data_IF_613524587248
#
_entry.id   IF_613524587248
#
_cell.length_a   1.000
_cell.length_b   1.000
_cell.length_c   1.000
_cell.angle_alpha   90.00
_cell.angle_beta   90.00
_cell.angle_gamma   90.00
#
_symmetry.space_group_name_H-M   'P 1'
#
loop_
_entity.id
_entity.type
_entity.pdbx_description
1 polymer ?
#
# COMPACT_ATOMS: atom_id res chain seq x y z
N UNK A 1 18.08 1.06 39.59
CA UNK A 1 17.16 -0.12 38.46
C UNK A 1 15.50 1.20 38.31
N UNK A 2 14.51 0.94 39.33
CA UNK A 2 13.48 1.85 39.22
C UNK A 2 13.26 3.05 38.54
N UNK A 3 14.14 3.93 38.06
CA UNK A 3 14.17 5.36 37.71
C UNK A 3 14.24 5.00 36.36
N UNK A 4 15.29 4.47 35.72
CA UNK A 4 14.99 3.60 34.40
C UNK A 4 13.76 2.98 33.59
N UNK A 5 13.27 2.50 34.73
CA UNK A 5 11.88 1.52 34.50
C UNK A 5 10.85 2.27 34.20
N UNK A 6 10.95 3.74 35.20
CA UNK A 6 9.26 4.23 35.17
C UNK A 6 9.65 5.06 34.15
N UNK A 7 10.85 6.04 33.54
CA UNK A 7 11.07 6.65 32.28
C UNK A 7 10.88 5.99 31.31
N UNK A 8 11.29 4.61 31.06
CA UNK A 8 10.48 3.89 30.06
C UNK A 8 8.95 2.89 29.59
N UNK A 9 8.59 3.30 30.88
CA UNK A 9 7.40 3.00 31.00
C UNK A 9 6.34 4.68 30.58
N UNK A 10 6.76 5.46 30.86
CA UNK A 10 6.13 6.71 30.16
C UNK A 10 6.74 7.52 28.56
N UNK A 11 7.84 7.18 28.25
CA UNK A 11 8.29 6.90 26.85
C UNK A 11 7.65 5.85 26.17
N UNK A 12 6.88 4.98 26.52
CA UNK A 12 6.23 4.15 25.82
C UNK A 12 4.41 4.81 25.41
N UNK A 13 4.43 4.83 26.98
CA UNK A 13 2.67 5.50 26.67
C UNK A 13 2.91 6.57 25.92
N UNK A 14 3.87 7.50 25.79
CA UNK A 14 3.87 8.89 25.15
C UNK A 14 3.98 8.33 23.82
N UNK A 15 4.28 6.92 23.36
CA UNK A 15 4.61 6.60 21.83
C UNK A 15 3.34 6.25 21.47
N UNK A 16 2.50 5.20 22.47
CA UNK A 16 0.98 5.17 22.15
C UNK A 16 -0.03 6.10 22.25
N UNK A 17 0.16 7.04 22.70
CA UNK A 17 -0.76 7.72 22.28
C UNK A 17 -0.42 9.05 20.84
N UNK A 18 0.68 9.13 20.25
CA UNK A 18 1.34 9.81 19.26
C UNK A 18 0.47 9.02 17.72
N UNK A 19 1.01 7.41 18.28
CA UNK A 19 0.69 6.56 17.37
C UNK A 19 -1.28 6.60 17.31
N UNK A 20 -1.86 6.40 18.60
CA UNK A 20 -2.90 6.49 18.15
C UNK A 20 -3.73 8.06 17.50
N UNK A 21 -3.21 8.77 17.06
CA UNK A 21 -3.72 10.28 16.44
C UNK A 21 -3.33 10.08 14.94
N UNK A 22 -2.12 9.49 14.90
CA UNK A 22 -2.01 9.38 13.50
C UNK A 22 -2.47 8.63 12.64
N UNK A 23 -2.60 8.99 11.61
CA UNK A 23 -3.22 8.33 10.88
C UNK A 23 -2.35 7.03 9.65
N UNK A 24 -1.09 7.52 9.97
CA UNK A 24 0.29 7.17 9.74
C UNK A 24 1.00 5.62 10.30
N UNK A 25 0.90 4.73 9.02
CA UNK A 25 1.56 3.40 10.13
C UNK A 25 2.96 3.11 9.10
N UNK A 26 4.23 2.61 9.97
CA UNK A 26 4.91 1.72 9.55
C UNK A 26 4.21 0.76 9.02
N UNK A 27 3.56 -0.44 8.97
CA UNK A 27 3.20 -1.48 8.71
C UNK A 27 3.53 -2.25 7.60
N UNK A 28 3.92 -1.21 6.74
CA UNK A 28 4.06 -1.48 4.84
C UNK A 28 5.32 -2.25 5.04
N UNK A 29 6.15 -1.87 5.85
CA UNK A 29 7.64 -2.42 5.60
C UNK A 29 7.76 -3.85 6.11
N UNK A 30 6.86 -4.17 6.37
CA UNK A 30 6.70 -5.79 6.41
C UNK A 30 5.56 -6.56 5.38
N UNK A 31 4.86 -5.99 4.69
CA UNK A 31 3.74 -6.16 4.00
C UNK A 31 3.57 -5.89 2.68
N UNK A 32 4.65 -5.33 2.07
CA UNK A 32 5.03 -5.02 0.52
C UNK A 32 3.78 -4.72 -0.50
N UNK A 33 4.00 -5.23 -1.57
CA UNK A 33 3.11 -5.29 -2.43
C UNK A 33 1.98 -6.34 -2.66
N UNK A 34 2.79 -7.59 -2.82
CA UNK A 34 2.07 -8.89 -2.23
C UNK A 34 1.33 -9.30 -3.90
N UNK A 35 1.52 -8.99 -4.88
CA UNK A 35 0.12 -8.65 -5.73
C UNK A 35 -0.07 -10.00 -5.76
N UNK A 36 0.61 -10.88 -6.31
CA UNK A 36 0.33 -12.09 -6.76
C UNK A 36 -0.72 -12.96 -5.25
N UNK A 37 0.30 -12.86 -4.02
CA UNK A 37 -0.77 -13.21 -3.15
C UNK A 37 -2.39 -12.60 -3.32
N UNK A 38 -2.51 -11.56 -3.13
CA UNK A 38 -3.52 -11.22 -3.43
C UNK A 38 -4.44 -11.39 -4.55
N UNK A 39 -3.90 -11.81 -5.19
CA UNK A 39 -4.75 -12.43 -6.63
C UNK A 39 -5.15 -13.87 -6.38
N UNK A 40 -4.49 -14.37 -5.96
CA UNK A 40 -4.80 -15.80 -5.60
C UNK A 40 -5.79 -15.68 -4.20
N UNK A 41 -5.61 -14.98 -3.37
CA UNK A 41 -6.84 -15.05 -2.18
C UNK A 41 -8.32 -14.25 -2.87
N UNK A 42 -7.62 -12.98 -4.14
CA UNK A 42 -9.03 -12.70 -4.44
C UNK A 42 -10.22 -13.75 -5.63
N UNK A 43 -9.28 -14.60 -6.25
CA UNK A 43 -9.50 -16.28 -7.11
C UNK A 43 -10.50 -16.52 -5.96
N UNK A 44 -9.79 -17.18 -4.61
CA UNK A 44 -10.49 -18.58 -3.75
C UNK A 44 -11.82 -17.71 -3.22
N UNK A 45 -11.99 -16.49 -3.04
CA UNK A 45 -12.84 -15.48 -2.64
C UNK A 45 -13.72 -15.87 -4.07
N UNK A 46 -13.60 -15.13 -4.99
CA UNK A 46 -14.42 -15.15 -6.34
C UNK A 46 -14.91 -16.61 -6.71
N UNK A 47 -14.29 -17.67 -6.26
CA UNK A 47 -14.65 -19.39 -6.19
C UNK A 47 -15.52 -19.37 -5.21
N UNK A 48 -16.14 -18.72 -4.17
CA UNK A 48 -16.87 -18.84 -3.31
C UNK A 48 -16.54 -19.17 -2.28
N UNK A 49 -15.61 -19.67 -1.94
CA UNK A 49 -14.42 -19.99 -0.32
C UNK A 49 -15.01 -18.92 0.77
N UNK A 50 -15.23 -19.77 1.96
CA UNK A 50 -15.47 -18.74 2.83
C UNK A 50 -13.65 -18.53 3.42
N UNK A 51 -13.27 -17.18 4.32
CA UNK A 51 -12.38 -16.95 4.83
C UNK A 51 -11.42 -17.71 5.35
N UNK A 52 -12.51 -18.90 6.21
CA UNK A 52 -11.82 -19.90 6.79
C UNK A 52 -11.43 -20.87 6.10
N UNK A 53 -12.18 -21.88 4.72
CA UNK A 53 -11.91 -22.36 4.03
C UNK A 53 -10.62 -21.80 3.17
N UNK A 54 -10.83 -20.47 2.54
CA UNK A 54 -9.24 -19.95 1.89
C UNK A 54 -8.15 -20.11 2.90
N UNK A 55 -8.60 -19.80 4.16
CA UNK A 55 -7.08 -20.05 4.87
C UNK A 55 -6.66 -21.32 5.28
N UNK A 56 -7.71 -22.20 5.61
CA UNK A 56 -7.20 -23.53 5.05
C UNK A 56 -6.40 -24.42 4.28
N UNK A 57 -6.96 -23.86 2.81
CA UNK A 57 -6.70 -24.14 1.49
C UNK A 57 -5.02 -23.26 1.53
N UNK A 58 -4.67 -22.26 1.28
CA UNK A 58 -3.70 -21.29 1.47
C UNK A 58 -2.47 -22.10 2.33
N UNK A 59 -3.03 -22.39 3.24
CA UNK A 59 -2.10 -22.79 4.13
C UNK A 59 -1.98 -24.55 4.20
N UNK A 60 -2.75 -25.31 4.01
CA UNK A 60 -2.71 -27.13 3.38
C UNK A 60 -1.45 -27.04 2.47
N UNK A 61 -2.14 -26.14 1.00
CA UNK A 61 -1.36 -26.48 -0.23
C UNK A 61 0.08 -25.11 -0.29
N UNK A 62 -0.08 -24.46 0.83
CA UNK A 62 1.33 -23.69 0.73
C UNK A 62 1.26 -22.52 -1.01
N UNK A 63 -0.07 -22.28 -0.77
CA UNK A 63 -0.26 -21.30 -2.09
C UNK A 63 1.29 -20.36 -2.59
N UNK A 64 1.37 -19.67 -1.32
CA UNK A 64 2.46 -18.76 -1.25
C UNK A 64 3.77 -19.06 -1.54
N UNK A 65 3.96 -20.35 -1.39
CA UNK A 65 5.39 -21.05 -0.85
C UNK A 65 5.98 -20.09 -0.07
N UNK A 66 5.78 -20.05 1.43
CA UNK A 66 6.51 -19.57 1.79
C UNK A 66 6.91 -20.63 3.16
N UNK A 67 8.01 -19.57 4.49
CA UNK A 67 8.47 -21.86 4.91
C UNK A 67 7.74 -21.84 6.35
N UNK A 68 7.03 -20.95 6.63
CA UNK A 68 5.85 -21.16 7.72
C UNK A 68 4.77 -20.96 7.26
N UNK A 69 3.93 -21.51 8.21
CA UNK A 69 2.28 -21.68 8.28
C UNK A 69 2.08 -19.72 9.18
N UNK A 70 3.16 -19.64 10.10
CA UNK A 70 2.57 -18.40 10.81
C UNK A 70 2.94 -17.22 9.78
N UNK A 71 4.12 -17.49 8.65
CA UNK A 71 4.14 -16.23 7.62
C UNK A 71 3.03 -16.37 6.46
N UNK A 72 2.55 -18.07 6.15
CA UNK A 72 1.47 -17.81 5.49
C UNK A 72 0.17 -17.16 5.89
N UNK A 73 -0.13 -17.85 7.07
CA UNK A 73 -1.30 -16.98 8.09
C UNK A 73 -1.31 -15.70 8.27
N UNK A 74 -0.11 -14.74 8.33
CA UNK A 74 -0.21 -13.72 8.65
C UNK A 74 -0.02 -12.73 6.71
N UNK A 75 0.21 -13.12 5.66
CA UNK A 75 0.43 -12.96 4.07
C UNK A 75 -1.26 -12.85 3.99
N UNK A 76 -1.68 -14.10 4.63
CA UNK A 76 -3.21 -14.10 3.81
C UNK A 76 -4.34 -12.88 4.56
N UNK A 77 -4.17 -12.63 5.92
CA UNK A 77 -4.65 -11.64 6.55
C UNK A 77 -5.03 -10.50 5.91
N UNK A 78 -3.17 -10.48 5.46
CA UNK A 78 -2.63 -9.00 4.33
C UNK A 78 -3.76 -8.34 3.65
N UNK A 79 -3.97 -10.32 2.45
CA UNK A 79 -4.44 -9.82 1.59
C UNK A 79 -6.07 -9.62 1.81
N UNK A 80 -6.65 -10.28 3.09
CA UNK A 80 -7.77 -10.26 2.81
C UNK A 80 -8.29 -8.48 3.57
N UNK A 81 -7.39 -8.11 3.82
CA UNK A 81 -7.53 -6.77 4.70
C UNK A 81 -7.31 -5.81 3.53
N UNK A 82 -7.13 -5.70 3.16
CA UNK A 82 -6.84 -5.10 1.43
C UNK A 82 -7.57 -4.75 0.34
N UNK A 83 -8.46 -6.49 0.16
CA UNK A 83 -9.46 -6.84 -0.82
C UNK A 83 -11.04 -6.23 0.10
N UNK A 84 -10.75 -6.19 1.15
CA UNK A 84 -11.72 -5.22 2.57
C UNK A 84 -11.77 -4.03 2.04
N UNK A 85 -10.63 -3.47 2.40
CA UNK A 85 -10.22 -1.72 2.03
C UNK A 85 -11.06 -1.60 0.73
N UNK A 86 -11.39 -2.37 -0.54
CA UNK A 86 -12.00 -1.95 -1.45
C UNK A 86 -13.15 -1.67 -1.58
N UNK A 87 -13.98 -2.26 -0.37
CA UNK A 87 -15.78 -2.05 0.10
C UNK A 87 -16.58 -2.29 -1.59
N UNK A 88 -15.92 -3.06 -2.45
CA UNK A 88 -16.39 -3.46 -3.54
C UNK A 88 -15.86 -5.02 -4.51
N UNK A 89 -17.26 -6.06 -4.01
CA UNK A 89 -17.37 -6.68 -4.91
C UNK A 89 -16.65 -6.81 -6.29
N UNK A 90 -17.18 -6.19 -6.80
CA UNK A 90 -17.00 -6.42 -8.59
C UNK A 90 -14.93 -5.64 -8.88
N UNK A 91 -14.71 -4.57 -8.11
CA UNK A 91 -13.27 -4.85 -7.77
C UNK A 91 -11.89 -5.96 -7.37
N UNK A 92 -13.25 -6.58 -6.61
CA UNK A 92 -12.29 -8.12 -6.28
C UNK A 92 -12.22 -8.94 -7.11
N UNK A 93 -13.56 -9.72 -7.81
CA UNK A 93 -13.77 -10.16 -8.55
C UNK A 93 -12.60 -9.64 -10.47
N UNK A 94 -12.84 -8.02 -10.18
CA UNK A 94 -11.88 -7.94 -11.22
C UNK A 94 -9.73 -8.22 -11.01
N UNK A 95 -9.53 -8.13 -9.53
CA UNK A 95 -8.33 -8.80 -9.30
C UNK A 95 -8.44 -9.96 -9.74
N UNK A 96 -9.33 -11.09 -8.99
CA UNK A 96 -9.35 -12.17 -9.68
C UNK A 96 -9.13 -12.88 -11.35
N UNK A 97 -9.89 -12.21 -12.06
CA UNK A 97 -10.70 -12.09 -13.70
C UNK A 97 -9.94 -11.44 -14.82
N UNK A 98 -9.37 -10.36 -14.63
CA UNK A 98 -9.25 -9.62 -15.48
C UNK A 98 -7.34 -9.60 -15.72
N UNK A 99 -6.89 -9.12 -16.83
CA UNK A 99 -5.69 -9.47 -17.47
C UNK A 99 -4.77 -8.38 -16.09
N UNK A 100 -3.64 -9.06 -15.87
CA UNK A 100 -2.52 -8.43 -15.02
C UNK A 100 -2.05 -7.10 -15.01
N UNK A 101 -2.27 -6.35 -15.71
CA UNK A 101 -2.31 -4.88 -16.01
C UNK A 101 -3.51 -4.27 -14.98
N UNK A 102 -5.13 -4.55 -15.50
CA UNK A 102 -6.08 -3.92 -14.93
C UNK A 102 -5.63 -4.21 -13.48
N UNK A 103 -5.33 -6.11 -13.20
CA UNK A 103 -5.46 -6.24 -11.70
C UNK A 103 -4.74 -5.35 -11.14
N UNK A 104 -3.04 -4.79 -11.26
CA UNK A 104 -2.29 -4.31 -10.64
C UNK A 104 -2.84 -2.97 -10.53
N UNK A 105 -3.10 -2.33 -11.40
CA UNK A 105 -4.26 -0.86 -11.05
C UNK A 105 -4.89 -0.83 -9.66
N UNK A 106 -5.67 -2.38 -9.69
CA UNK A 106 -6.61 -2.63 -8.45
C UNK A 106 -6.24 -2.90 -7.41
N UNK A 107 -5.27 -3.58 -7.54
CA UNK A 107 -4.29 -3.71 -5.95
C UNK A 107 -3.67 -2.45 -5.82
N UNK A 108 -3.05 -1.76 -6.17
CA UNK A 108 -3.02 -0.55 -6.39
C UNK A 108 -3.47 0.18 -5.52
N UNK A 109 -4.47 0.56 -6.20
CA UNK A 109 -5.73 1.48 -5.62
C UNK A 109 -5.82 0.12 -4.05
N UNK A 110 -6.52 -0.77 -3.76
CA UNK A 110 -6.35 -1.25 -2.47
C UNK A 110 -5.14 -1.22 -1.27
N UNK A 111 -4.17 -1.11 -1.81
CA UNK A 111 -3.10 -0.53 -1.53
C UNK A 111 -3.33 0.96 -0.60
N UNK A 112 -3.76 1.85 -1.42
CA UNK A 112 -3.84 3.19 -1.41
C UNK A 112 -4.67 3.51 0.07
N UNK A 113 -5.86 2.74 -0.30
CA UNK A 113 -7.22 2.71 0.60
C UNK A 113 -6.88 1.73 2.05
N UNK A 114 -6.09 0.87 1.83
CA UNK A 114 -5.12 0.40 2.94
C UNK A 114 -4.07 1.16 4.17
N UNK A 115 -3.57 1.98 3.43
CA UNK A 115 -2.02 2.33 4.09
C UNK A 115 -2.10 4.29 3.49
N UNK A 116 -2.50 4.92 4.26
CA UNK A 116 -2.83 6.12 4.77
C UNK A 116 -1.42 6.95 3.72
N UNK A 117 -0.06 6.45 4.19
CA UNK A 117 1.28 6.96 3.47
C UNK A 117 0.98 6.38 2.19
N UNK A 118 0.43 5.66 1.99
CA UNK A 118 0.55 5.30 0.39
C UNK A 118 -0.75 6.47 -0.62
N UNK A 119 -1.92 6.05 -0.02
CA UNK A 119 -2.89 7.24 -0.42
C UNK A 119 -2.06 8.85 -0.55
N UNK A 120 -1.27 9.35 0.37
CA UNK A 120 -1.00 11.04 0.40
C UNK A 120 0.21 10.93 -0.54
N UNK A 121 1.02 9.90 -0.46
CA UNK A 121 2.31 9.65 -1.56
C UNK A 121 2.17 9.66 -3.03
N UNK A 122 0.79 8.74 -3.67
CA UNK A 122 0.16 8.93 -4.50
C UNK A 122 -0.31 9.63 -5.22
N UNK A 123 -1.18 10.68 -4.43
CA UNK A 123 -1.69 11.80 -4.77
C UNK A 123 -1.16 13.11 -4.48
N UNK A 124 0.08 13.04 -3.71
CA UNK A 124 0.92 14.44 -3.70
C UNK A 124 1.77 14.43 -3.89
N UNK A 125 2.44 13.49 -4.54
CA UNK A 125 3.42 13.36 -5.18
C UNK A 125 3.58 12.99 -6.30
N UNK A 126 3.02 11.61 -6.74
CA UNK A 126 2.75 10.83 -7.91
C UNK A 126 1.59 11.55 -8.76
N UNK A 127 0.50 12.20 -8.31
CA UNK A 127 -0.39 13.06 -8.97
C UNK A 127 -0.30 14.41 -9.60
N UNK A 128 0.60 14.79 -8.46
CA UNK A 128 1.17 16.46 -8.71
C UNK A 128 2.29 16.51 -9.77
N UNK A 129 3.00 15.50 -10.16
CA UNK A 129 4.11 15.59 -10.91
C UNK A 129 3.21 15.36 -12.50
N UNK A 130 2.73 14.42 -12.03
CA UNK A 130 1.45 13.68 -13.62
C UNK A 130 1.05 15.14 -13.98
N UNK A 131 0.09 16.56 -13.04
CA UNK A 131 -0.55 17.22 -12.91
C UNK A 131 0.24 18.42 -13.80
N UNK A 132 1.40 18.38 -13.01
CA UNK A 132 2.67 19.60 -13.82
C UNK A 132 3.19 18.97 -15.11
N UNK A 133 3.21 17.53 -15.74
CA UNK A 133 3.55 17.43 -16.70
C UNK A 133 4.93 16.74 -16.18
N UNK A 134 5.57 17.36 -15.38
CA UNK A 134 6.72 16.96 -14.61
C UNK A 134 7.35 15.23 -14.66
N UNK A 135 7.89 14.81 -15.64
CA UNK A 135 7.77 13.23 -15.54
C UNK A 135 9.00 12.52 -14.96
N UNK A 136 9.60 14.07 -14.14
CA UNK A 136 11.26 13.19 -13.51
C UNK A 136 10.91 12.70 -11.96
N UNK A 137 11.71 11.73 -11.59
CA UNK A 137 11.13 11.28 -10.16
C UNK A 137 12.81 11.18 -9.80
N UNK A 138 13.25 11.44 -8.44
CA UNK A 138 14.47 10.78 -7.82
C UNK A 138 14.20 11.07 -6.46
N UNK A 139 15.33 10.41 -5.87
CA UNK A 139 15.34 10.38 -4.39
C UNK A 139 14.82 11.90 -4.04
N UNK A 140 14.59 12.74 -4.37
CA UNK A 140 14.84 14.61 -3.76
C UNK A 140 13.18 14.19 -3.77
N UNK A 141 12.55 13.85 -4.57
CA UNK A 141 10.77 13.82 -4.51
C UNK A 141 10.21 12.56 -3.05
N UNK A 142 11.16 11.51 -2.70
CA UNK A 142 10.90 10.67 -1.89
C UNK A 142 11.37 11.51 -0.30
N UNK A 143 12.70 11.68 -0.51
CA UNK A 143 13.16 12.94 0.71
C UNK A 143 12.33 13.59 1.03
N UNK A 144 11.43 14.74 -0.04
CA UNK A 144 11.21 15.79 0.88
C UNK A 144 9.72 15.50 1.16
N UNK A 145 8.92 14.58 0.74
CA UNK A 145 8.23 13.71 1.09
C UNK A 145 7.62 13.22 2.56
N UNK A 146 8.78 12.35 2.98
CA UNK A 146 9.29 12.13 4.22
C UNK A 146 9.50 13.12 5.12
N UNK A 147 10.28 13.98 4.98
CA UNK A 147 10.66 15.66 5.70
C UNK A 147 9.48 16.15 6.16
N UNK A 148 8.31 15.99 5.11
CA UNK A 148 7.50 17.26 5.26
C UNK A 148 6.37 16.94 6.00
N UNK A 149 6.01 14.99 5.94
CA UNK A 149 5.59 14.16 7.03
C UNK A 149 5.95 13.98 8.29
N UNK A 150 7.35 14.18 8.81
CA UNK A 150 8.14 13.91 9.76
C UNK A 150 7.93 15.61 10.53
N UNK A 151 7.58 16.63 9.89
CA UNK A 151 8.02 18.08 10.47
C UNK A 151 5.77 18.15 10.45
N UNK A 152 5.27 17.33 10.02
CA UNK A 152 3.70 17.74 10.45
C UNK A 152 3.09 16.42 11.31
N UNK A 153 3.29 15.48 11.07
CA UNK A 153 3.20 14.54 12.57
C UNK A 153 4.16 14.33 13.22
N UNK A 154 3.92 13.99 14.94
CA UNK A 154 5.15 13.81 15.63
C UNK A 154 4.88 12.50 16.08
N UNK A 155 4.16 11.02 15.11
CA UNK A 155 4.27 10.06 15.70
C UNK A 155 5.35 9.90 14.57
N UNK A 156 4.98 10.36 13.12
CA UNK A 156 6.01 9.74 12.03
C UNK A 156 7.44 10.46 12.36
N UNK A 157 7.70 11.82 13.31
CA UNK A 157 8.52 11.83 13.71
C UNK A 157 9.49 11.05 14.83
N UNK A 158 8.87 10.18 15.17
CA UNK A 158 9.67 9.90 16.06
C UNK A 158 10.13 8.18 15.49
N UNK A 159 10.02 8.33 14.08
CA UNK A 159 10.29 6.82 13.08
C UNK A 159 12.00 6.88 12.85
N UNK A 160 12.49 5.55 12.91
CA UNK A 160 13.84 5.31 13.06
C UNK A 160 14.34 5.79 11.49
N UNK A 161 15.71 5.99 11.29
CA UNK A 161 16.11 6.28 9.70
C UNK A 161 16.28 5.19 9.13
N UNK A 162 16.07 3.77 9.50
CA UNK A 162 16.29 2.60 9.43
C UNK A 162 14.13 1.87 8.91
N UNK A 163 13.93 2.51 9.36
CA UNK A 163 12.21 2.53 8.99
C UNK A 163 11.93 3.53 7.84
N UNK A 164 12.24 4.89 8.06
CA UNK A 164 12.13 5.76 7.15
C UNK A 164 12.77 4.96 5.69
N UNK A 165 14.08 4.60 5.66
CA UNK A 165 14.31 4.36 4.74
C UNK A 165 14.39 2.59 3.85
N UNK A 166 13.34 2.35 5.26
CA UNK A 166 12.79 0.82 4.37
C UNK A 166 11.23 0.97 3.86
N UNK A 167 10.50 1.83 3.91
CA UNK A 167 9.80 2.63 3.46
C UNK A 167 9.29 3.15 2.28
N UNK A 168 10.58 4.17 2.30
CA UNK A 168 10.99 4.21 0.65
C UNK A 168 11.53 3.26 -0.15
N UNK A 169 11.97 2.33 0.41
CA UNK A 169 12.11 1.29 -0.57
C UNK A 169 10.94 0.63 -0.86
N UNK A 170 10.23 0.05 -0.01
CA UNK A 170 8.93 -0.24 -0.43
C UNK A 170 8.23 0.57 -1.16
N UNK A 171 7.51 1.99 -1.11
CA UNK A 171 7.08 2.51 -2.15
C UNK A 171 8.33 2.84 -3.33
N UNK A 172 9.40 2.63 -3.86
CA UNK A 172 9.81 2.55 -5.12
C UNK A 172 9.66 1.39 -5.62
N UNK A 173 9.16 -0.01 -4.95
CA UNK A 173 9.00 -1.12 -5.17
C UNK A 173 7.45 -1.16 -5.98
N UNK A 174 6.69 -0.82 -5.34
CA UNK A 174 5.34 -0.43 -5.58
C UNK A 174 5.30 0.25 -7.04
N UNK A 175 6.26 1.23 -7.20
CA UNK A 175 6.13 2.08 -8.59
C UNK A 175 6.65 1.65 -9.46
N UNK A 176 7.54 0.39 -9.48
CA UNK A 176 8.14 -0.62 -10.19
C UNK A 176 7.26 -1.59 -10.60
N UNK A 177 6.40 -2.38 -9.33
CA UNK A 177 5.75 -3.35 -9.74
C UNK A 177 4.46 -2.63 -10.39
N UNK A 178 4.28 -1.52 -10.41
CA UNK A 178 2.60 -1.26 -11.04
C UNK A 178 3.42 0.17 -12.34
N UNK A 179 4.76 -0.43 -12.59
CA UNK A 179 5.31 0.51 -13.91
C UNK A 179 5.15 1.43 -14.24
N UNK A 180 4.91 2.39 -13.12
CA UNK A 180 5.55 3.98 -12.82
C UNK A 180 7.21 4.25 -12.88
N UNK A 181 7.50 3.19 -12.71
CA UNK A 181 9.00 3.38 -12.98
C UNK A 181 9.46 2.10 -13.68
N UNK A 182 10.38 1.85 -14.68
CA UNK A 182 10.84 1.15 -15.41
C UNK A 182 12.04 -0.04 -14.58
N UNK A 183 12.76 0.39 -13.33
CA UNK A 183 13.29 -0.91 -12.42
C UNK A 183 13.76 0.81 -10.83
N UNK A 184 14.07 0.15 -10.22
CA UNK A 184 14.64 1.06 -9.22
C UNK A 184 15.59 1.67 -9.35
N UNK A 185 16.34 2.18 -10.12
CA UNK A 185 17.27 3.28 -10.83
C UNK A 185 16.71 4.01 -11.77
N UNK A 186 15.55 4.01 -12.49
CA UNK A 186 14.66 5.13 -12.98
C UNK A 186 14.52 6.66 -12.25
N UNK A 187 14.56 7.54 -13.26
CA UNK A 187 14.69 8.79 -12.65
C UNK A 187 13.63 9.04 -13.50
N UNK A 188 12.79 8.29 -14.51
CA UNK A 188 11.35 9.32 -15.53
C UNK A 188 10.34 8.03 -14.61
N UNK A 189 9.69 9.16 -14.64
CA UNK A 189 7.91 8.44 -14.77
C UNK A 189 7.52 8.09 -15.64
N UNK A 190 6.63 6.69 -15.74
CA UNK A 190 5.95 6.60 -17.16
C UNK A 190 4.90 7.30 -16.81
N UNK A 191 3.97 8.02 -18.01
CA UNK A 191 2.79 8.06 -17.62
C UNK A 191 2.07 6.32 -17.29
N UNK A 192 0.96 6.46 -16.32
CA UNK A 192 -0.10 5.62 -16.60
C UNK A 192 -1.37 5.68 -17.21
N UNK A 193 -2.44 4.95 -17.76
CA UNK A 193 -3.52 4.69 -18.17
C UNK A 193 -4.78 4.35 -17.37
N UNK A 194 -5.47 4.83 -16.48
CA UNK A 194 -6.52 4.20 -16.02
C UNK A 194 -7.48 3.65 -16.85
N UNK A 195 -7.44 1.77 -16.32
CA UNK A 195 -8.47 0.98 -17.15
C UNK A 195 -9.92 1.57 -16.52
N UNK A 196 -11.15 1.69 -17.07
CA UNK A 196 -12.20 2.18 -17.51
C UNK A 196 -12.83 1.60 -16.22
N UNK A 197 -12.79 0.07 -15.58
CA UNK A 197 -13.00 -0.48 -14.44
C UNK A 197 -12.47 -0.15 -12.73
N UNK A 198 -11.70 0.57 -13.19
CA UNK A 198 -11.17 1.35 -11.46
C UNK A 198 -11.28 2.94 -11.67
N UNK A 199 -11.13 3.34 -13.00
CA UNK A 199 -11.86 4.56 -13.05
C UNK A 199 -13.23 5.11 -12.38
N UNK A 200 -14.60 4.02 -12.95
CA UNK A 200 -15.58 3.91 -12.83
C UNK A 200 -15.86 3.64 -10.98
N UNK A 201 -15.21 3.08 -10.68
CA UNK A 201 -14.96 2.18 -9.45
C UNK A 201 -15.24 3.49 -8.23
N UNK A 202 -13.56 4.07 -8.58
CA UNK A 202 -13.10 5.53 -7.90
C UNK A 202 -14.18 6.44 -7.83
N UNK A 203 -14.77 6.83 -9.09
CA UNK A 203 -15.83 7.77 -9.39
C UNK A 203 -16.99 7.73 -8.32
N UNK A 204 -17.69 6.57 -8.49
CA UNK A 204 -18.63 6.32 -7.88
C UNK A 204 -19.01 6.27 -6.30
N UNK A 205 -17.43 6.14 -5.88
CA UNK A 205 -17.29 5.79 -4.53
C UNK A 205 -16.73 7.54 -4.01
N UNK A 206 -16.82 8.35 -4.76
CA UNK A 206 -16.13 9.66 -4.65
C UNK A 206 -14.52 9.73 -4.05
N UNK A 207 -13.88 8.89 -4.77
CA UNK A 207 -12.53 8.91 -4.00
C UNK A 207 -12.23 9.82 -5.28
N UNK A 208 -12.48 10.66 -6.02
CA UNK A 208 -11.73 11.16 -7.34
C UNK A 208 -10.47 11.77 -7.31
N UNK A 209 -9.95 12.34 -6.05
CA UNK A 209 -8.26 12.98 -5.88
C UNK A 209 -7.42 11.90 -5.98
N UNK A 210 -8.09 10.60 -5.81
CA UNK A 210 -7.33 9.36 -6.31
C UNK A 210 -6.59 9.09 -7.37
N UNK A 211 -7.45 9.88 -8.72
CA UNK A 211 -7.66 9.43 -10.04
C UNK A 211 -6.18 10.12 -10.04
N UNK A 212 -5.85 11.47 -9.93
CA UNK A 212 -4.75 11.93 -10.23
C UNK A 212 -3.42 11.32 -10.07
N UNK A 213 -3.19 9.96 -9.18
CA UNK A 213 -2.49 9.06 -8.92
C UNK A 213 -1.97 8.51 -10.30
N UNK A 214 -3.14 8.11 -10.93
CA UNK A 214 -3.67 7.44 -12.66
C UNK A 214 -3.16 8.29 -13.63
N UNK A 215 -2.79 9.38 -13.34
CA UNK A 215 -2.58 10.87 -14.47
C UNK A 215 -4.09 10.88 -15.25
N UNK A 216 -5.22 10.77 -14.58
CA UNK A 216 -6.55 11.00 -14.71
C UNK A 216 -6.82 12.63 -13.73
N UNK A 217 -7.55 13.09 -14.94
CA UNK A 217 -7.57 14.74 -14.11
C UNK A 217 -9.29 15.21 -15.09
N UNK A 218 -10.09 14.53 -15.47
CA UNK A 218 -11.23 14.85 -16.19
C UNK A 218 -12.33 14.47 -15.71
#
# INVERSE_FOLDING_TARGET
MKLKFIRRIQMDNNKAILKSKSPYSATMTREQFLFHEVRTTAKLLHEGCSTEELMEHIVSDNLFQYPTEKSLKRTVRICLRRLDALEDNALVQAIATQPFDVAKQICLYAMMKQYRLVWDFMITVIGEKYRLADLTFGKIDINSYFSRLQEQDDWVATWSDSTISKLKQVIKKILVENEYLDNVRATKLNPVWIHPILENAIRQKGDEIALSAFNCFS
#
